data_IF_405450898786
#
_entry.id   IF_405450898786
#
_cell.length_a   1.000
_cell.length_b   1.000
_cell.length_c   1.000
_cell.angle_alpha   90.00
_cell.angle_beta   90.00
_cell.angle_gamma   90.00
#
_symmetry.space_group_name_H-M   'P 1'
#
loop_
_entity.id
_entity.type
_entity.pdbx_description
1 polymer ?
#
# COMPACT_ATOMS: atom_id res chain seq x y z
N UNK A 1 25.18 4.38 -27.79
CA UNK A 1 24.41 4.89 -26.82
C UNK A 1 23.27 5.75 -27.10
N UNK A 2 21.89 5.20 -27.37
CA UNK A 2 20.43 5.59 -27.83
C UNK A 2 19.78 6.29 -26.94
N UNK A 3 20.23 8.05 -27.38
CA UNK A 3 19.22 8.75 -26.57
C UNK A 3 17.20 8.37 -26.72
N UNK A 4 17.17 7.73 -24.89
CA UNK A 4 15.88 7.82 -24.96
C UNK A 4 15.14 8.98 -25.01
N UNK A 5 14.43 9.66 -25.76
CA UNK A 5 13.90 10.83 -26.48
C UNK A 5 12.89 11.26 -25.18
N UNK A 6 13.15 12.16 -24.40
CA UNK A 6 12.62 12.98 -23.38
C UNK A 6 10.67 12.94 -23.56
N UNK A 7 10.77 12.94 -24.78
CA UNK A 7 9.05 12.32 -25.36
C UNK A 7 8.69 11.67 -24.61
N UNK A 8 9.03 10.46 -24.37
CA UNK A 8 8.43 9.44 -24.10
C UNK A 8 8.69 9.19 -22.69
N UNK A 9 9.03 10.24 -21.93
CA UNK A 9 8.94 10.33 -20.14
C UNK A 9 7.28 10.43 -19.68
N UNK A 10 6.81 11.69 -20.74
CA UNK A 10 5.12 12.55 -20.12
C UNK A 10 4.79 11.56 -19.93
N UNK A 11 4.60 10.00 -20.98
CA UNK A 11 3.73 8.99 -21.36
C UNK A 11 3.56 7.76 -20.10
N UNK A 12 4.39 8.36 -19.38
CA UNK A 12 4.96 6.82 -18.67
C UNK A 12 3.51 7.22 -17.69
N UNK A 13 3.33 5.74 -16.94
CA UNK A 13 2.18 6.03 -15.35
C UNK A 13 3.17 5.79 -14.51
N UNK A 14 2.80 6.79 -13.29
CA UNK A 14 4.05 6.70 -12.03
C UNK A 14 2.52 5.79 -10.97
N UNK A 15 3.62 4.26 -10.58
CA UNK A 15 2.78 3.56 -9.28
C UNK A 15 3.61 3.74 -8.15
N UNK A 16 3.10 4.36 -7.15
CA UNK A 16 3.89 4.48 -5.53
C UNK A 16 3.30 3.21 -4.96
N UNK A 17 4.25 2.07 -4.29
CA UNK A 17 3.73 1.10 -3.71
C UNK A 17 3.90 1.01 -2.28
N UNK A 18 3.43 1.40 -1.10
CA UNK A 18 3.20 1.61 -0.16
C UNK A 18 3.06 -0.02 1.12
N UNK A 19 3.96 -0.63 1.29
CA UNK A 19 4.32 -2.15 1.98
C UNK A 19 3.74 -1.89 3.56
N UNK A 20 3.37 -2.90 4.23
CA UNK A 20 3.66 -3.12 5.25
C UNK A 20 4.65 -3.62 5.92
N UNK A 21 5.54 -3.43 6.73
CA UNK A 21 6.75 -3.56 7.64
C UNK A 21 6.91 -5.28 7.51
N UNK A 22 6.45 -5.85 7.38
CA UNK A 22 6.43 -7.34 6.94
C UNK A 22 7.31 -7.94 6.09
N UNK A 23 7.94 -9.09 6.39
CA UNK A 23 8.35 -9.57 5.28
C UNK A 23 7.80 -10.14 4.55
N UNK A 24 6.51 -10.85 5.30
CA UNK A 24 5.24 -11.55 4.58
C UNK A 24 4.33 -10.57 3.40
N UNK A 25 4.42 -9.37 3.33
CA UNK A 25 3.71 -8.52 3.16
C UNK A 25 5.15 -8.05 2.18
N UNK A 26 5.90 -7.74 2.43
CA UNK A 26 6.86 -7.45 1.31
C UNK A 26 7.18 -7.99 0.14
N UNK A 27 7.51 -9.05 0.53
CA UNK A 27 7.87 -10.24 -0.54
C UNK A 27 6.96 -10.17 -1.46
N UNK A 28 5.69 -10.69 -1.49
CA UNK A 28 4.73 -10.37 -2.39
C UNK A 28 4.60 -9.35 -3.32
N UNK A 29 4.78 -8.37 -2.74
CA UNK A 29 4.13 -6.75 -3.21
C UNK A 29 5.73 -6.13 -4.18
N UNK A 30 7.19 -7.03 -3.74
CA UNK A 30 8.63 -6.61 -4.53
C UNK A 30 8.40 -7.76 -5.89
N UNK A 31 7.30 -8.95 -5.31
CA UNK A 31 7.39 -9.67 -6.57
C UNK A 31 6.51 -9.32 -7.91
N UNK A 32 5.39 -8.83 -7.33
CA UNK A 32 4.13 -7.87 -7.83
C UNK A 32 4.99 -6.78 -9.14
N UNK A 33 5.42 -5.74 -8.50
CA UNK A 33 6.58 -4.69 -8.92
C UNK A 33 7.30 -4.86 -9.89
N UNK A 34 8.32 -6.03 -9.37
CA UNK A 34 9.35 -6.45 -10.28
C UNK A 34 8.36 -7.22 -12.01
N UNK A 35 7.06 -7.96 -11.35
CA UNK A 35 6.75 -8.53 -12.54
C UNK A 35 5.93 -7.34 -13.34
N UNK A 36 5.40 -6.31 -12.82
CA UNK A 36 4.76 -5.49 -13.60
C UNK A 36 5.59 -4.55 -14.41
N UNK A 37 6.53 -4.14 -14.13
CA UNK A 37 7.61 -3.13 -14.80
C UNK A 37 8.33 -4.30 -15.89
N UNK A 38 8.48 -5.97 -15.94
CA UNK A 38 8.53 -6.59 -16.57
C UNK A 38 7.28 -6.66 -17.87
N UNK A 39 5.95 -6.01 -17.80
CA UNK A 39 5.50 -7.07 -18.65
C UNK A 39 4.57 -5.34 -19.21
N UNK A 40 4.93 -4.21 -18.69
CA UNK A 40 4.30 -2.83 -19.02
C UNK A 40 5.67 -1.95 -19.59
N UNK A 41 5.75 -1.36 -20.07
CA UNK A 41 7.17 -0.70 -20.53
C UNK A 41 6.85 0.69 -20.21
N UNK A 42 6.03 1.47 -19.98
CA UNK A 42 5.59 2.86 -20.04
C UNK A 42 5.29 3.29 -18.37
N UNK A 43 5.45 1.61 -17.62
CA UNK A 43 4.97 2.11 -15.78
C UNK A 43 6.31 2.45 -15.17
N UNK A 44 6.43 3.42 -14.45
CA UNK A 44 7.23 4.06 -13.33
C UNK A 44 6.82 2.98 -12.15
N UNK A 45 7.69 2.60 -11.46
CA UNK A 45 6.85 2.26 -9.78
C UNK A 45 8.37 2.74 -8.01
N UNK A 46 7.44 3.11 -7.55
CA UNK A 46 8.63 3.42 -6.64
C UNK A 46 7.93 2.37 -5.54
N UNK A 47 8.89 1.78 -4.86
CA UNK A 47 8.89 1.07 -3.72
C UNK A 47 9.00 1.45 -2.55
N UNK A 48 7.81 1.63 -1.19
CA UNK A 48 7.84 2.28 0.06
C UNK A 48 8.30 1.43 1.02
N UNK A 49 9.47 0.54 1.45
CA UNK A 49 9.93 0.22 2.16
C UNK A 49 11.04 -0.03 3.33
N UNK A 50 10.63 -0.33 4.54
CA UNK A 50 11.39 -0.32 5.57
C UNK A 50 12.90 -0.81 5.57
N UNK A 51 13.63 0.33 6.00
CA UNK A 51 15.26 0.13 5.60
C UNK A 51 15.77 -1.29 6.93
N UNK A 52 15.15 -2.09 7.56
CA UNK A 52 15.69 -2.71 8.08
C UNK A 52 14.86 -4.19 7.45
N UNK A 53 14.58 -3.80 6.23
CA UNK A 53 14.30 -5.08 5.27
C UNK A 53 14.64 -4.98 4.09
N UNK A 54 16.05 -4.06 3.94
CA UNK A 54 16.91 -3.60 2.64
C UNK A 54 17.95 -5.30 2.41
N UNK A 55 18.39 -5.86 3.64
CA UNK A 55 19.11 -6.99 3.15
C UNK A 55 18.31 -8.18 2.54
N UNK A 56 16.96 -8.25 2.90
CA UNK A 56 15.90 -9.03 2.13
C UNK A 56 15.49 -8.51 1.06
N UNK A 57 15.36 -7.30 0.68
CA UNK A 57 14.75 -6.58 -0.92
C UNK A 57 15.76 -7.14 -2.00
N UNK A 58 16.54 -5.94 -1.51
CA UNK A 58 17.83 -7.08 -2.68
C UNK A 58 17.93 -8.23 -3.35
N UNK A 59 18.39 -9.16 -2.28
CA UNK A 59 18.39 -10.08 -2.77
C UNK A 59 16.97 -11.10 -3.48
N UNK A 60 15.86 -10.63 -3.24
CA UNK A 60 14.62 -11.09 -3.43
C UNK A 60 14.56 -9.94 -5.12
N UNK A 61 14.70 -8.92 -5.06
CA UNK A 61 14.63 -8.21 -6.05
C UNK A 61 15.16 -8.81 -7.95
N UNK A 62 16.87 -9.36 -7.02
CA UNK A 62 17.91 -9.97 -8.08
C UNK A 62 17.62 -10.97 -8.76
N UNK A 63 16.38 -11.68 -8.12
CA UNK A 63 15.43 -13.17 -8.78
C UNK A 63 15.13 -13.14 -10.27
N UNK A 64 14.36 -11.63 -10.31
CA UNK A 64 13.79 -11.54 -11.27
C UNK A 64 14.63 -10.79 -12.85
N UNK A 65 15.86 -10.81 -12.72
CA UNK A 65 16.76 -10.64 -13.93
C UNK A 65 16.31 -9.25 -14.54
N UNK A 66 15.81 -8.41 -13.53
CA UNK A 66 15.46 -7.13 -14.59
C UNK A 66 16.80 -6.33 -15.45
N UNK A 67 16.35 -6.12 -16.83
CA UNK A 67 17.22 -5.57 -17.49
C UNK A 67 17.80 -4.26 -17.25
N UNK A 68 18.28 -3.58 -18.24
CA UNK A 68 19.22 -2.37 -17.11
C UNK A 68 18.19 -1.33 -17.14
N UNK A 69 17.33 -1.11 -18.33
CA UNK A 69 16.34 -0.23 -18.49
C UNK A 69 14.67 -0.68 -17.79
N UNK A 70 14.41 -2.11 -17.64
CA UNK A 70 14.01 -2.31 -16.51
C UNK A 70 14.00 -1.62 -15.16
N UNK A 71 15.17 -1.59 -14.48
CA UNK A 71 15.87 -1.29 -13.25
C UNK A 71 15.54 0.24 -13.34
N UNK A 72 15.40 0.74 -14.35
CA UNK A 72 15.89 2.35 -14.33
C UNK A 72 14.50 2.67 -13.82
N UNK A 73 13.09 2.39 -14.47
CA UNK A 73 12.16 2.27 -14.09
C UNK A 73 11.31 1.55 -12.68
N UNK A 74 12.40 1.08 -11.78
CA UNK A 74 12.09 0.47 -10.46
C UNK A 74 12.16 1.71 -9.34
N UNK A 75 11.99 1.88 -8.55
CA UNK A 75 13.09 2.89 -7.08
C UNK A 75 12.18 1.90 -6.19
N UNK A 76 13.66 2.10 -5.34
CA UNK A 76 13.08 1.68 -3.97
C UNK A 76 13.68 2.64 -2.74
N UNK A 77 12.31 3.37 -2.19
CA UNK A 77 12.79 4.47 -1.31
C UNK A 77 12.02 3.92 -0.07
N UNK A 78 13.79 3.49 0.94
CA UNK A 78 14.01 3.33 1.87
C UNK A 78 13.16 4.58 3.05
N UNK A 79 12.57 3.93 4.15
CA UNK A 79 12.25 4.99 5.45
C UNK A 79 12.64 4.05 6.49
N UNK A 80 13.30 4.91 7.58
CA UNK A 80 13.67 4.42 9.29
C UNK A 80 12.25 4.41 10.08
N UNK A 81 12.44 3.60 10.46
CA UNK A 81 11.53 3.17 11.88
C UNK A 81 11.68 4.59 12.91
N UNK A 82 11.14 5.75 13.51
CA UNK A 82 11.33 6.69 14.32
C UNK A 82 11.44 6.27 15.20
N UNK A 83 10.23 4.93 15.36
CA UNK A 83 10.44 4.70 17.10
C UNK A 83 9.60 2.87 16.59
N UNK A 84 10.23 1.84 17.42
CA UNK A 84 9.87 0.87 17.37
C UNK A 84 8.40 0.24 17.29
N UNK A 85 7.71 -0.01 16.07
CA UNK A 85 6.54 -0.87 16.19
C UNK A 85 5.94 -1.26 17.73
N UNK A 86 4.65 -0.54 17.93
CA UNK A 86 3.62 -1.42 18.67
C UNK A 86 3.49 -2.71 18.43
N UNK A 87 3.07 -3.33 19.61
CA UNK A 87 2.58 -4.81 19.64
C UNK A 87 2.10 -5.35 18.34
N UNK A 88 2.08 -6.77 17.88
CA UNK A 88 1.47 -7.36 16.88
C UNK A 88 0.29 -7.28 17.02
N UNK A 89 -0.72 -6.57 16.70
CA UNK A 89 -2.53 -6.78 16.19
C UNK A 89 -2.79 -8.30 16.37
N UNK A 90 -2.02 -9.04 15.91
CA UNK A 90 -2.29 -10.25 15.25
C UNK A 90 -1.91 -11.42 16.52
N UNK A 91 -1.24 -10.78 17.78
CA UNK A 91 -0.74 -11.35 18.64
C UNK A 91 -1.47 -11.26 19.79
N UNK A 92 -2.14 -9.92 20.31
CA UNK A 92 -3.08 -9.29 21.06
C UNK A 92 -4.36 -9.75 20.26
N UNK A 93 -4.94 -10.52 21.68
CA UNK A 93 -6.35 -10.78 21.25
C UNK A 93 -7.18 -9.89 20.84
N UNK A 94 -7.75 -9.09 19.49
CA UNK A 94 -8.54 -8.37 19.24
C UNK A 94 -8.82 -7.07 20.01
N UNK A 95 -7.60 -6.34 19.85
CA UNK A 95 -7.64 -4.86 21.21
C UNK A 95 -7.51 -4.38 19.66
N UNK A 96 -9.01 -3.44 19.60
CA UNK A 96 -8.80 -2.26 18.64
C UNK A 96 -7.59 -1.11 19.25
N UNK A 97 -7.56 -1.22 20.16
CA UNK A 97 -6.30 0.03 20.27
C UNK A 97 -4.66 -0.53 19.94
N UNK A 98 -4.91 -1.91 19.79
CA UNK A 98 -3.15 -2.88 19.44
C UNK A 98 -3.46 -1.99 17.99
N UNK A 99 -4.65 -2.01 17.23
CA UNK A 99 -5.13 -2.03 15.93
C UNK A 99 -4.58 -0.70 15.05
N UNK A 100 -5.24 0.02 15.95
CA UNK A 100 -5.83 1.98 16.13
C UNK A 100 -3.82 2.43 16.25
N UNK A 101 -3.43 1.60 17.44
CA UNK A 101 -2.05 2.47 17.38
C UNK A 101 -0.82 1.53 16.38
N UNK A 102 -1.05 0.56 15.97
CA UNK A 102 -0.36 0.08 15.22
C UNK A 102 -0.23 0.89 13.56
N UNK A 103 -1.97 1.15 13.06
CA UNK A 103 -2.13 1.90 12.11
C UNK A 103 -1.83 3.08 12.16
N UNK A 104 -1.42 4.15 13.44
CA UNK A 104 -1.54 5.52 13.59
C UNK A 104 0.28 5.36 13.38
N UNK A 105 0.73 4.65 14.11
CA UNK A 105 2.31 4.29 13.96
C UNK A 105 2.78 3.99 12.41
N UNK A 106 1.98 3.26 11.57
CA UNK A 106 2.11 3.18 10.18
C UNK A 106 2.07 4.22 9.29
N UNK A 107 0.97 5.20 9.60
CA UNK A 107 0.95 6.52 9.06
C UNK A 107 1.93 7.92 9.27
N UNK A 108 2.58 7.85 10.50
CA UNK A 108 3.92 8.62 11.08
C UNK A 108 4.84 8.18 10.33
N UNK A 109 5.18 6.90 10.30
CA UNK A 109 6.35 6.27 8.84
C UNK A 109 6.41 6.66 7.27
N UNK A 110 5.07 6.45 6.85
CA UNK A 110 4.67 6.79 5.33
C UNK A 110 4.58 7.87 5.02
N UNK A 111 3.87 8.83 6.10
CA UNK A 111 3.65 10.40 5.51
C UNK A 111 4.57 11.24 4.93
N UNK A 112 5.52 11.44 5.80
CA UNK A 112 6.99 12.23 5.41
C UNK A 112 7.74 11.51 4.44
N UNK A 113 7.87 10.44 3.99
CA UNK A 113 8.32 9.18 2.93
C UNK A 113 7.08 9.47 1.33
N UNK A 114 5.95 9.62 1.55
CA UNK A 114 4.92 10.13 0.27
C UNK A 114 4.95 11.53 0.29
N UNK A 115 4.97 12.57 1.24
CA UNK A 115 5.28 13.96 1.21
C UNK A 115 6.52 14.06 0.04
N UNK A 116 7.56 13.54 0.73
CA UNK A 116 8.79 13.76 -0.06
C UNK A 116 8.52 13.36 -1.45
N UNK A 117 8.09 12.09 -1.89
CA UNK A 117 7.44 11.68 -3.26
C UNK A 117 6.75 12.62 -3.96
N UNK A 118 5.82 13.21 -3.51
CA UNK A 118 4.97 14.08 -4.21
C UNK A 118 5.87 16.23 -4.43
N UNK A 119 6.62 16.23 -2.87
CA UNK A 119 7.52 16.82 -3.33
C UNK A 119 8.87 16.86 -4.14
N UNK A 120 9.07 15.57 -4.49
CA UNK A 120 10.27 15.05 -5.68
C UNK A 120 11.64 15.66 -4.68
N UNK A 121 11.47 15.25 -3.13
CA UNK A 121 12.81 15.81 -2.31
C UNK A 121 13.35 14.35 -2.18
N UNK A 122 14.60 14.57 -1.64
CA UNK A 122 15.34 13.37 -1.03
C UNK A 122 14.48 12.86 0.42
N UNK A 123 14.20 12.32 0.74
CA UNK A 123 13.78 10.67 1.25
C UNK A 123 14.26 10.44 2.56
N UNK A 124 15.73 9.95 2.06
CA UNK A 124 16.57 9.90 2.76
C UNK A 124 17.94 9.77 2.79
N UNK A 125 18.81 10.16 3.40
CA UNK A 125 20.18 10.37 2.95
C UNK A 125 21.05 8.78 3.05
N UNK A 126 21.57 8.74 1.72
CA UNK A 126 22.40 9.54 0.42
C UNK A 126 21.04 9.61 -0.42
N UNK A 127 21.16 10.67 -0.73
CA UNK A 127 19.95 10.81 -2.29
C UNK A 127 19.80 9.83 -3.07
N UNK A 128 20.36 9.12 -3.24
CA UNK A 128 20.35 8.14 -4.63
C UNK A 128 19.17 7.31 -4.82
N UNK A 129 18.06 7.78 -3.72
CA UNK A 129 16.67 7.59 -4.02
C UNK A 129 15.52 8.14 -4.12
N UNK A 130 15.91 9.13 -4.85
CA UNK A 130 15.45 10.31 -5.01
C UNK A 130 14.13 9.68 -6.07
N UNK A 131 12.72 10.36 -5.69
CA UNK A 131 11.42 9.99 -6.65
C UNK A 131 11.61 10.00 -7.96
N UNK A 132 10.92 9.49 -8.44
CA UNK A 132 10.53 9.93 -9.91
C UNK A 132 10.66 11.19 -10.22
N UNK A 133 10.82 12.11 -10.67
CA UNK A 133 9.84 13.63 -11.32
C UNK A 133 8.87 13.38 -12.24
N UNK A 134 7.96 12.98 -11.23
CA UNK A 134 6.49 12.81 -11.65
C UNK A 134 5.33 12.32 -10.23
N UNK A 135 4.47 13.19 -10.71
CA UNK A 135 3.27 12.66 -9.36
C UNK A 135 3.03 11.30 -9.45
N UNK A 136 2.63 10.43 -8.59
CA UNK A 136 2.00 9.44 -8.96
C UNK A 136 0.67 9.60 -9.77
N UNK A 137 0.41 8.72 -10.30
CA UNK A 137 -1.14 7.91 -10.97
C UNK A 137 -2.04 7.74 -10.40
N UNK A 138 -1.71 6.25 -9.56
CA UNK A 138 -1.78 5.06 -8.42
C UNK A 138 -0.69 4.94 -7.34
N UNK A 139 -1.38 5.17 -6.38
CA UNK A 139 -1.14 4.24 -4.92
C UNK A 139 -1.85 3.53 -5.02
N UNK A 140 -1.07 2.17 -5.06
CA UNK A 140 -0.98 0.44 -4.17
C UNK A 140 -0.92 1.10 -2.66
N UNK A 141 -1.59 0.53 -1.69
CA UNK A 141 -1.05 0.36 -0.44
C UNK A 141 -2.10 -0.94 0.84
N UNK A 142 -1.01 -1.39 1.06
CA UNK A 142 -1.41 -2.27 2.03
C UNK A 142 -2.60 -1.78 3.20
N UNK A 143 -3.17 -2.88 2.89
CA UNK A 143 -4.36 -2.62 4.11
C UNK A 143 -4.63 -2.65 5.49
N UNK A 144 -3.31 -2.53 5.98
CA UNK A 144 -3.31 -2.27 7.51
C UNK A 144 -2.36 -0.94 7.20
N UNK A 145 -1.66 -0.53 6.21
CA UNK A 145 -1.11 0.88 6.31
C UNK A 145 -2.17 1.93 5.27
N UNK A 146 -3.49 1.16 4.65
CA UNK A 146 -4.00 2.38 4.29
C UNK A 146 -4.99 3.03 5.09
N UNK A 147 -5.31 2.52 6.22
CA UNK A 147 -6.25 3.15 7.32
C UNK A 147 -5.68 4.32 7.89
N UNK A 148 -4.38 4.18 8.79
CA UNK A 148 -3.91 5.58 8.80
C UNK A 148 -3.92 6.36 8.64
N UNK A 149 -2.98 5.80 7.28
CA UNK A 149 -2.82 7.05 6.02
C UNK A 149 -3.25 7.67 5.05
N UNK A 150 -4.42 6.63 4.74
CA UNK A 150 -5.65 7.20 3.72
C UNK A 150 -6.17 9.24 4.09
N UNK A 151 -6.39 9.18 5.28
CA UNK A 151 -6.59 10.52 5.47
C UNK A 151 -5.66 11.60 5.47
N UNK A 152 -4.48 11.34 5.35
CA UNK A 152 -3.38 11.69 5.27
C UNK A 152 -2.85 12.17 3.65
N UNK A 153 -3.18 10.69 2.98
CA UNK A 153 -2.75 10.76 1.18
C UNK A 153 -3.60 11.52 0.58
N UNK A 154 -4.80 11.95 1.18
CA UNK A 154 -5.67 12.94 0.30
C UNK A 154 -5.19 14.62 0.57
N UNK A 155 -5.11 14.54 1.80
CA UNK A 155 -4.84 16.14 2.36
C UNK A 155 -3.27 16.76 2.07
N UNK A 156 -2.30 15.69 2.41
CA UNK A 156 -1.01 15.73 1.34
C UNK A 156 -0.79 15.80 -0.34
N UNK A 157 -1.97 14.92 -0.68
CA UNK A 157 -1.86 15.33 -2.54
C UNK A 157 -2.58 16.88 -2.54
N UNK A 158 -3.42 17.19 -1.91
CA UNK A 158 -4.29 18.55 -2.10
C UNK A 158 -3.40 19.37 -1.68
N UNK A 159 -2.96 19.35 -0.77
CA UNK A 159 -1.66 19.96 -0.36
C UNK A 159 -0.75 20.72 -1.58
N UNK A 160 -0.01 19.62 -2.06
CA UNK A 160 1.01 19.78 -3.01
C UNK A 160 0.27 20.28 -3.93
N UNK A 161 -1.46 20.71 -4.25
CA UNK A 161 -1.81 21.19 -5.49
C UNK A 161 -1.83 19.79 -6.45
N UNK A 162 -1.93 18.74 -6.49
CA UNK A 162 -1.63 17.60 -7.50
C UNK A 162 -3.42 16.83 -7.52
N UNK A 163 -3.37 16.62 -8.37
CA UNK A 163 -4.34 15.24 -8.81
C UNK A 163 -4.60 14.23 -7.66
N UNK A 164 -5.53 13.90 -7.26
CA UNK A 164 -5.89 12.78 -6.45
C UNK A 164 -5.38 11.69 -7.13
N UNK A 165 -4.70 10.60 -6.76
CA UNK A 165 -4.29 9.41 -7.51
C UNK A 165 -5.20 8.72 -7.26
N UNK A 166 -5.37 7.33 -8.27
CA UNK A 166 -6.29 6.16 -7.93
C UNK A 166 -5.99 5.31 -6.35
N UNK A 167 -6.81 5.26 -5.40
CA UNK A 167 -5.77 4.62 -4.36
C UNK A 167 -6.46 3.33 -4.48
N UNK A 168 -5.47 2.43 -4.65
CA UNK A 168 -5.58 0.59 -4.41
C UNK A 168 -4.95 -0.12 -3.41
N UNK A 169 -6.01 -0.68 -2.90
CA UNK A 169 -5.32 -1.55 -1.41
C UNK A 169 -4.94 -2.91 -1.68
N UNK A 170 -3.64 -3.01 -1.39
CA UNK A 170 -3.50 -4.31 -1.37
C UNK A 170 -3.80 -5.34 -0.04
N UNK A 171 -4.65 -6.26 -0.01
CA UNK A 171 -5.05 -7.43 1.04
C UNK A 171 -4.71 -8.91 0.54
N UNK A 172 -3.54 -9.55 0.98
CA UNK A 172 -3.55 -11.05 0.70
C UNK A 172 -4.97 -11.40 1.66
N UNK A 173 -5.61 -12.16 1.43
CA UNK A 173 -6.51 -13.62 2.15
C UNK A 173 -7.95 -13.49 1.95
N UNK A 174 -8.67 -14.43 2.59
CA UNK A 174 -9.94 -14.04 1.98
C UNK A 174 -11.31 -13.55 2.32
N UNK A 175 -12.42 -13.44 1.94
CA UNK A 175 -13.62 -12.76 2.05
C UNK A 175 -13.45 -12.44 4.38
N UNK A 176 -13.17 -13.23 4.74
CA UNK A 176 -13.68 -13.09 6.17
C UNK A 176 -12.26 -12.56 6.61
N UNK A 177 -11.01 -12.00 6.26
CA UNK A 177 -10.05 -10.72 6.84
C UNK A 177 -10.95 -9.69 6.68
N UNK A 178 -11.21 -9.65 5.29
CA UNK A 178 -12.34 -8.20 5.08
C UNK A 178 -13.00 -7.68 5.82
N UNK A 179 -13.53 -8.47 7.00
CA UNK A 179 -14.36 -7.62 7.83
C UNK A 179 -13.85 -7.07 8.67
N UNK A 180 -12.51 -7.56 9.30
CA UNK A 180 -11.35 -6.75 10.33
C UNK A 180 -11.17 -5.41 9.48
N UNK A 181 -11.40 -5.11 7.80
CA UNK A 181 -10.63 -3.90 7.51
C UNK A 181 -11.78 -2.86 7.20
N UNK A 182 -13.14 -2.39 6.48
CA UNK A 182 -13.65 -1.13 6.50
C UNK A 182 -15.25 -1.79 7.15
N UNK A 183 -15.75 -0.77 7.74
CA UNK A 183 -17.47 -1.18 7.47
C UNK A 183 -18.22 -0.47 6.37
N UNK A 184 -19.42 -0.55 5.87
CA UNK A 184 -19.94 -0.42 4.94
C UNK A 184 -20.08 1.22 4.61
N UNK A 185 -19.46 2.14 5.20
CA UNK A 185 -19.30 3.72 5.72
C UNK A 185 -17.69 4.07 5.57
N UNK A 186 -17.03 2.79 5.38
CA UNK A 186 -15.19 3.30 5.12
C UNK A 186 -15.26 3.96 6.49
N UNK A 187 -15.24 3.54 7.82
CA UNK A 187 -15.57 4.41 8.90
C UNK A 187 -14.29 3.33 9.71
N UNK A 188 -13.17 4.04 10.27
CA UNK A 188 -12.65 3.50 11.12
C UNK A 188 -13.30 2.08 11.98
N UNK A 189 -12.47 0.84 12.58
CA UNK A 189 -12.79 -0.54 12.59
C UNK A 189 -13.57 -0.81 14.17
N UNK A 190 -13.23 -0.25 15.17
CA UNK A 190 -14.35 -0.37 16.47
C UNK A 190 -15.19 -0.83 16.30
N UNK A 191 -16.38 -0.52 15.66
CA UNK A 191 -17.36 -0.47 14.87
C UNK A 191 -17.90 -1.45 14.41
N UNK A 192 -16.66 -2.01 13.57
CA UNK A 192 -17.63 -3.03 12.38
C UNK A 192 -16.96 -4.59 13.03
N UNK A 193 -16.19 -4.07 13.87
CA UNK A 193 -15.21 -5.65 14.32
C UNK A 193 -16.39 -6.35 15.71
N UNK A 194 -17.09 -5.21 16.28
CA UNK A 194 -17.38 -4.97 17.65
C UNK A 194 -19.50 -5.37 17.13
N UNK A 195 -19.43 -5.05 15.43
CA UNK A 195 -20.63 -5.15 14.92
C UNK A 195 -20.84 -6.33 14.61
N UNK A 196 -19.77 -7.22 14.16
CA UNK A 196 -19.72 -8.21 13.62
C UNK A 196 -19.97 -9.49 14.39
N UNK A 197 -19.28 -9.05 15.64
CA UNK A 197 -19.62 -10.61 16.98
C UNK A 197 -20.50 -10.23 17.74
N UNK A 198 -21.31 -8.80 17.72
CA UNK A 198 -22.65 -8.51 18.32
C UNK A 198 -24.00 -8.85 17.38
N UNK A 199 -23.48 -9.12 16.42
CA UNK A 199 -24.34 -9.82 15.25
C UNK A 199 -24.10 -11.46 15.27
N UNK A 200 -23.07 -12.01 15.05
CA UNK A 200 -22.72 -13.07 15.35
C UNK A 200 -23.31 -13.92 16.90
N UNK A 201 -22.70 -13.08 17.59
CA UNK A 201 -23.33 -13.53 19.05
C UNK A 201 -25.02 -13.26 19.01
N UNK A 202 -25.77 -12.22 18.50
CA UNK A 202 -26.87 -12.58 18.21
C UNK A 202 -27.86 -13.39 18.07
N UNK A 203 -26.83 -14.59 16.89
CA UNK A 203 -27.53 -15.33 16.07
C UNK A 203 -27.43 -14.80 14.65
N UNK A 204 -26.62 -14.02 14.32
CA UNK A 204 -26.87 -14.05 12.88
C UNK A 204 -25.81 -15.14 12.13
N UNK A 205 -26.04 -15.37 11.07
CA UNK A 205 -25.06 -16.65 10.49
C UNK A 205 -23.87 -15.70 10.27
N UNK A 206 -22.91 -16.48 10.30
CA UNK A 206 -21.38 -15.64 10.47
C UNK A 206 -21.64 -15.28 8.92
N UNK A 207 -21.80 -15.87 7.41
CA UNK A 207 -21.43 -15.26 6.28
C UNK A 207 -22.50 -14.39 6.22
N UNK A 208 -23.76 -13.97 6.53
CA UNK A 208 -24.65 -12.95 6.40
C UNK A 208 -24.12 -11.68 7.60
N UNK A 209 -23.26 -12.15 8.76
CA UNK A 209 -23.06 -10.92 9.36
C UNK A 209 -21.74 -10.61 8.80
N UNK A 210 -21.26 -11.31 8.34
CA UNK A 210 -20.15 -10.82 6.67
C UNK A 210 -20.81 -9.79 6.38
N UNK A 211 -21.42 -10.31 5.32
CA UNK A 211 -21.91 -9.54 3.70
C UNK A 211 -22.94 -8.17 4.44
N UNK A 212 -23.13 -8.28 5.60
CA UNK A 212 -23.34 -6.98 6.07
C UNK A 212 -22.65 -5.93 6.59
N UNK A 213 -21.28 -5.76 7.20
CA UNK A 213 -20.01 -5.36 7.55
C UNK A 213 -19.15 -5.18 6.38
N UNK A 214 -19.07 -5.66 5.30
CA UNK A 214 -18.17 -5.12 4.62
C UNK A 214 -18.43 -4.42 3.08
N UNK A 215 -17.72 -3.55 2.93
CA UNK A 215 -17.86 -2.74 1.61
C UNK A 215 -17.92 -3.50 0.58
N UNK A 216 -19.08 -2.98 -0.05
CA UNK A 216 -19.65 -3.67 -1.73
C UNK A 216 -19.06 -3.57 -2.66
N UNK A 217 -17.47 -2.47 -2.61
CA UNK A 217 -16.57 -2.52 -3.86
C UNK A 217 -14.87 -3.22 -3.95
N UNK A 218 -15.17 -4.06 -2.99
CA UNK A 218 -13.85 -5.03 -3.03
C UNK A 218 -14.05 -6.04 -4.18
N UNK A 219 -13.08 -6.26 -5.46
CA UNK A 219 -13.22 -6.55 -6.36
C UNK A 219 -12.31 -7.95 -5.74
N UNK A 220 -12.11 -9.16 -6.35
CA UNK A 220 -11.04 -10.33 -5.97
C UNK A 220 -10.49 -9.97 -7.41
N UNK A 221 -9.28 -9.93 -6.98
CA UNK A 221 -8.30 -10.18 -8.42
C UNK A 221 -7.35 -11.51 -8.32
N UNK A 222 -6.86 -12.36 -9.66
CA UNK A 222 -6.30 -13.66 -9.21
C UNK A 222 -4.80 -12.93 -10.33
N UNK A 223 -3.89 -12.95 -9.58
CA UNK A 223 -2.53 -12.81 -10.84
C UNK A 223 -1.82 -14.38 -10.61
N UNK A 224 -1.50 -14.81 -11.70
CA UNK A 224 -0.43 -15.27 -11.94
C UNK A 224 0.69 -15.81 -10.94
N UNK A 225 1.09 -16.58 -10.25
CA UNK A 225 2.03 -16.92 -9.35
C UNK A 225 2.09 -16.02 -7.86
N UNK A 226 0.66 -15.75 -7.77
CA UNK A 226 0.69 -14.94 -6.58
C UNK A 226 -0.46 -15.81 -5.89
N UNK A 227 -0.84 -15.43 -4.57
CA UNK A 227 -1.92 -15.53 -3.80
C UNK A 227 -2.99 -14.83 -4.13
N UNK A 228 -4.46 -14.80 -3.94
CA UNK A 228 -5.81 -13.94 -3.77
C UNK A 228 -5.19 -13.10 -3.76
N UNK A 229 -5.79 -11.63 -3.99
CA UNK A 229 -5.21 -10.88 -3.31
C UNK A 229 -7.02 -9.92 -3.85
N UNK A 230 -7.52 -8.92 -3.19
CA UNK A 230 -8.29 -7.81 -3.51
C UNK A 230 -8.32 -6.69 -4.03
N UNK A 231 -8.40 -6.28 -4.88
CA UNK A 231 -8.51 -4.68 -5.48
C UNK A 231 -10.05 -3.86 -5.01
N UNK A 232 -9.76 -2.88 -4.17
CA UNK A 232 -10.51 -2.01 -3.98
C UNK A 232 -10.30 -0.60 -5.24
N UNK A 233 -10.78 -0.16 -5.76
CA UNK A 233 -10.39 1.28 -6.15
C UNK A 233 -11.65 2.28 -5.44
N UNK A 234 -11.01 2.71 -4.52
CA UNK A 234 -11.69 3.91 -3.81
C UNK A 234 -11.98 5.02 -4.88
N UNK A 235 -13.43 5.46 -4.89
CA UNK A 235 -13.40 6.81 -4.72
C UNK A 235 -13.13 7.81 -4.04
N UNK A 236 -12.26 9.13 -4.38
CA UNK A 236 -11.89 10.43 -3.69
C UNK A 236 -12.95 11.07 -3.19
N UNK A 237 -14.54 10.68 -3.87
CA UNK A 237 -15.86 11.63 -3.14
C UNK A 237 -16.17 11.24 -2.13
N UNK A 238 -15.55 10.72 -1.12
CA UNK A 238 -15.92 10.17 0.49
C UNK A 238 -15.63 11.43 1.42
N UNK A 239 -16.63 12.92 1.25
CA UNK A 239 -16.68 13.89 2.17
C UNK A 239 -17.38 13.94 3.68
#
# INVERSE_FOLDING_TARGET
MSAITSQHISDRRHYVVITMPSWGHVRPELSFSARLIQIHPHLLITLVLPSFITDKTTPELAKFHLSPEQRARLRVVQYDAIKPPPPDPNMSQSDDGALLAFSGWMSELVEPVYEGILKQSAICDPPEDLPFDRAPDVVFVDTMVFWGFRPRLLSLTEAAGMQLPKILRFGPFSLAYNIFLTDQNNSPLPGAISGYFKDVDGGLDRIKAYDKWIADSDQPITLPGLGPMSLVEMDCNVT
#
